data_IF_009261478591
#
_entry.id   IF_009261478591
#
_cell.length_a   1.000
_cell.length_b   1.000
_cell.length_c   1.000
_cell.angle_alpha   90.00
_cell.angle_beta   90.00
_cell.angle_gamma   90.00
#
_symmetry.space_group_name_H-M   'P 1'
#
loop_
_entity.id
_entity.type
_entity.pdbx_description
1 polymer ?
#
# COMPACT_ATOMS: atom_id res chain seq x y z
N UNK A 1 3.90 7.15 19.44
CA UNK A 1 3.49 7.03 18.47
C UNK A 1 2.96 6.22 17.53
N UNK A 2 1.61 5.80 18.08
CA UNK A 2 1.00 4.48 17.50
C UNK A 2 0.45 4.76 16.01
N UNK A 3 1.19 6.00 15.04
CA UNK A 3 0.77 6.13 13.92
C UNK A 3 0.67 4.65 12.95
N UNK A 4 1.83 4.32 13.17
CA UNK A 4 2.23 3.29 11.98
C UNK A 4 1.10 2.09 12.13
N UNK A 5 0.74 2.05 13.08
CA UNK A 5 0.14 0.54 13.38
C UNK A 5 -1.62 0.74 13.05
N UNK A 6 -2.33 2.12 12.21
CA UNK A 6 -3.43 2.40 11.96
C UNK A 6 -3.06 1.98 10.56
N UNK A 7 -2.03 3.29 10.19
CA UNK A 7 -1.55 2.87 8.38
C UNK A 7 -1.68 1.11 7.82
N UNK A 8 -0.09 0.91 8.51
CA UNK A 8 -0.18 -0.65 8.03
C UNK A 8 -1.49 -1.53 8.46
N UNK A 9 -2.21 -1.36 9.41
CA UNK A 9 -4.23 -1.95 9.63
C UNK A 9 -4.35 -1.89 8.52
N UNK A 10 -4.62 -0.12 7.90
CA UNK A 10 -5.72 -0.14 6.80
C UNK A 10 -5.25 -0.47 5.22
N UNK A 11 -3.74 -0.37 4.80
CA UNK A 11 -3.13 -1.00 3.94
C UNK A 11 -3.14 -2.52 4.07
N UNK A 12 -3.02 -2.69 4.93
CA UNK A 12 -3.08 -4.33 5.24
C UNK A 12 -4.41 -4.78 5.05
N UNK A 13 -5.86 -4.39 5.40
CA UNK A 13 -6.66 -4.90 5.05
C UNK A 13 -6.98 -4.98 3.42
N UNK A 14 -6.91 -3.92 2.46
CA UNK A 14 -7.08 -4.02 0.83
C UNK A 14 -6.06 -4.61 0.71
N UNK A 15 -4.81 -5.16 0.59
CA UNK A 15 -4.14 -6.22 0.38
C UNK A 15 -4.51 -7.49 0.80
N UNK A 16 -4.93 -7.44 1.89
CA UNK A 16 -5.52 -9.12 2.28
C UNK A 16 -6.56 -9.38 1.24
N UNK A 17 -7.50 -8.28 0.70
CA UNK A 17 -8.34 -8.63 -0.12
C UNK A 17 -8.63 -8.41 -1.63
N UNK A 18 -7.01 -8.51 -2.16
CA UNK A 18 -6.47 -8.26 -3.27
C UNK A 18 -6.30 -9.27 -3.72
N UNK A 19 -6.18 -10.31 -5.20
CA UNK A 19 -5.62 -11.13 -5.74
C UNK A 19 -4.15 -10.53 -5.68
N UNK A 20 -3.37 -11.10 -6.51
CA UNK A 20 -2.28 -11.18 -6.54
C UNK A 20 -1.81 -10.42 -7.39
N UNK A 21 -0.55 -9.97 -7.48
CA UNK A 21 0.17 -8.81 -8.29
C UNK A 21 0.14 -7.37 -7.45
N UNK A 22 -0.85 -6.59 -8.64
CA UNK A 22 -1.08 -4.81 -8.64
C UNK A 22 -2.54 -4.73 -7.74
N UNK A 23 -2.39 -4.27 -6.83
CA UNK A 23 -3.90 -3.48 -6.28
C UNK A 23 -3.64 -1.96 -6.80
N UNK A 24 -4.92 -0.93 -7.32
CA UNK A 24 -5.43 0.34 -6.96
C UNK A 24 -5.60 0.25 -5.86
N UNK A 25 -5.30 1.94 -5.41
CA UNK A 25 -5.62 2.37 -4.27
C UNK A 25 -5.56 3.33 -4.33
N UNK A 26 -6.27 4.48 -3.74
CA UNK A 26 -5.85 6.10 -3.62
C UNK A 26 -5.45 6.21 -2.25
N UNK A 27 -3.73 6.50 -2.40
CA UNK A 27 -3.15 6.90 -1.23
C UNK A 27 -3.02 8.07 -0.71
N UNK A 28 -3.36 8.43 0.31
CA UNK A 28 -2.88 9.65 1.07
C UNK A 28 -1.48 10.09 1.53
N UNK A 29 -1.34 11.30 1.93
CA UNK A 29 0.03 11.84 2.08
C UNK A 29 0.87 10.70 2.72
N UNK A 30 0.04 10.31 4.24
CA UNK A 30 0.93 9.42 5.15
C UNK A 30 1.48 7.98 4.92
N UNK A 31 -0.20 7.71 4.08
CA UNK A 31 0.39 6.29 3.02
C UNK A 31 1.63 6.22 1.94
N UNK A 32 1.66 7.87 1.51
CA UNK A 32 3.59 7.64 0.41
C UNK A 32 4.25 7.74 1.50
N UNK A 33 4.27 8.51 2.67
CA UNK A 33 5.45 8.96 2.85
C UNK A 33 6.05 7.28 4.01
N UNK A 34 4.79 6.75 4.41
CA UNK A 34 4.91 4.93 4.70
C UNK A 34 5.48 4.00 3.59
N UNK A 35 4.70 3.77 2.41
CA UNK A 35 5.48 3.54 1.12
C UNK A 35 7.25 4.02 0.76
N UNK A 36 7.23 5.11 0.80
CA UNK A 36 8.55 5.97 0.53
C UNK A 36 9.92 5.31 1.64
N UNK A 37 9.05 5.42 2.36
CA UNK A 37 9.99 4.68 4.31
C UNK A 37 10.48 3.39 4.17
N UNK A 38 9.63 2.47 3.05
CA UNK A 38 9.53 1.31 2.93
C UNK A 38 10.56 0.99 1.70
N UNK A 39 10.50 2.01 0.76
CA UNK A 39 10.71 1.77 -0.08
C UNK A 39 9.99 0.98 -1.31
N UNK A 40 8.66 0.72 -1.05
CA UNK A 40 7.73 -0.01 -1.64
C UNK A 40 7.49 0.48 -3.09
N UNK A 41 7.08 -0.06 -4.16
CA UNK A 41 6.54 0.69 -5.59
C UNK A 41 5.33 1.27 -5.45
N UNK A 42 5.17 2.39 -5.57
CA UNK A 42 3.90 2.41 -6.52
C UNK A 42 4.12 3.54 -7.43
N UNK A 43 2.81 3.15 -8.97
CA UNK A 43 3.00 4.20 -10.11
C UNK A 43 1.33 4.71 -9.90
N UNK A 44 1.24 5.93 -9.89
CA UNK A 44 -0.07 6.54 -10.95
C UNK A 44 -0.87 5.55 -11.79
N UNK A 45 -2.38 5.35 -11.89
CA UNK A 45 -2.96 4.12 -12.41
C UNK A 45 -3.81 5.28 -12.75
N UNK A 46 -2.89 5.06 -14.57
CA UNK A 46 -3.73 5.80 -15.88
C UNK A 46 -5.00 5.65 -16.22
N UNK A 47 -5.85 4.36 -15.57
CA UNK A 47 -7.43 4.19 -15.72
C UNK A 47 -8.03 5.17 -14.87
N UNK A 48 -7.54 5.40 -13.52
CA UNK A 48 -8.17 6.44 -12.53
C UNK A 48 -7.36 7.39 -12.35
N UNK A 49 -8.50 8.57 -12.15
CA UNK A 49 -7.61 10.03 -12.02
C UNK A 49 -6.88 10.22 -10.59
N UNK A 50 -7.06 9.30 -9.35
CA UNK A 50 -6.91 9.57 -7.98
C UNK A 50 -6.31 8.45 -7.42
N UNK A 51 -5.91 7.30 -8.57
CA UNK A 51 -5.39 6.25 -7.65
C UNK A 51 -4.30 5.78 -7.83
N UNK A 52 -3.62 4.98 -7.33
CA UNK A 52 -2.10 4.35 -7.18
C UNK A 52 -2.51 2.77 -7.35
N UNK A 53 -1.27 2.30 -8.46
CA UNK A 53 -1.19 0.80 -8.51
C UNK A 53 0.11 0.50 -7.95
N UNK A 54 -0.07 -0.01 -6.37
CA UNK A 54 0.59 -0.42 -5.81
C UNK A 54 0.88 -2.39 -5.90
N UNK A 55 2.54 -2.65 -5.76
CA UNK A 55 2.58 -4.09 -5.60
C UNK A 55 1.82 -4.48 -4.72
N UNK A 56 1.05 -5.72 -4.10
CA UNK A 56 0.68 -6.52 -3.20
C UNK A 56 1.33 -7.34 -2.52
N UNK A 57 2.31 -7.81 -3.38
CA UNK A 57 3.37 -8.87 -2.99
C UNK A 57 4.38 -8.25 -1.69
N UNK A 58 4.89 -7.07 -2.45
CA UNK A 58 5.67 -5.74 -1.50
C UNK A 58 5.32 -5.76 -0.22
N UNK A 59 4.09 -5.37 -0.16
CA UNK A 59 2.79 -4.96 0.80
C UNK A 59 2.56 -5.95 1.67
N UNK A 60 2.52 -7.46 1.16
CA UNK A 60 2.56 -9.00 2.04
C UNK A 60 3.63 -8.71 2.68
N UNK A 61 5.10 -8.81 2.00
CA UNK A 61 6.05 -9.31 2.42
C UNK A 61 6.66 -7.92 3.55
N UNK A 62 5.97 -6.68 3.57
CA UNK A 62 6.20 -5.96 4.76
C UNK A 62 5.10 -6.12 5.94
N UNK A 63 4.03 -6.81 5.59
CA UNK A 63 3.05 -6.89 6.70
C UNK A 63 3.07 -8.34 6.98
N UNK A 64 3.63 -9.15 6.86
CA UNK A 64 2.90 -10.81 6.92
C UNK A 64 4.82 -11.50 7.43
N UNK A 65 5.73 -10.68 6.81
CA UNK A 65 7.39 -11.40 7.40
C UNK A 65 7.29 -10.44 8.87
N UNK A 66 6.69 -11.00 9.40
CA UNK A 66 7.17 -12.05 10.94
C UNK A 66 8.01 -12.76 10.90
#
# INVERSE_FOLDING_TARGET
>A
MNYSCYISKHLYERVKSAKEGTISLTLDQQEKDFLDFFKVQYRKDTSTEYNYLVNSNELKTLFCNQ
#
